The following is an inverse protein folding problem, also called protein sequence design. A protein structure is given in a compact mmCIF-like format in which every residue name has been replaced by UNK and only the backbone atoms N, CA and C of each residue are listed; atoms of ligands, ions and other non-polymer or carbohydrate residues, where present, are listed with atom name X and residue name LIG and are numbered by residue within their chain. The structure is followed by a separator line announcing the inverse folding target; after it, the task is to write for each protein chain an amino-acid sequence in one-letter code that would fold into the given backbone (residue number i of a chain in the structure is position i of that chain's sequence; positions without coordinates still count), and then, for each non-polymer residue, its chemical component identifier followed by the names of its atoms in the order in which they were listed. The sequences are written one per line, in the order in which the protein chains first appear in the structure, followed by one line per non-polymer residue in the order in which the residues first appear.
data_IF_384385359956
#
_entry.id   IF_384385359956
#
_cell.length_a   1.000
_cell.length_b   1.000
_cell.length_c   1.000
_cell.angle_alpha   90.00
_cell.angle_beta   90.00
_cell.angle_gamma   90.00
#
_symmetry.space_group_name_H-M   'P 1'
#
loop_
_entity.id
_entity.type
_entity.pdbx_description
1 polymer ?
#
# COMPACT_ATOMS: atom_id res chain seq x y z
N UNK A 1 -14.70 20.13 -31.27
CA UNK A 1 -14.50 19.10 -30.32
C UNK A 1 -13.18 18.98 -29.88
N UNK A 2 -12.73 19.59 -29.38
CA UNK A 2 -11.20 20.65 -28.87
C UNK A 2 -10.33 18.96 -28.36
N UNK A 3 -9.22 18.48 -29.30
CA UNK A 3 -8.25 18.20 -28.46
C UNK A 3 -7.64 19.02 -27.86
N UNK A 4 -7.30 18.19 -26.61
CA UNK A 4 -6.15 18.82 -25.10
C UNK A 4 -5.02 18.51 -26.09
N UNK A 5 -4.48 19.70 -26.54
CA UNK A 5 -2.76 19.65 -26.78
C UNK A 5 -2.00 19.96 -25.49
N UNK A 6 -0.92 19.21 -25.26
CA UNK A 6 0.11 19.57 -24.26
C UNK A 6 0.47 20.85 -24.66
N UNK A 7 0.00 22.03 -23.67
CA UNK A 7 0.46 23.33 -23.77
C UNK A 7 1.56 23.35 -24.16
N UNK A 8 2.78 24.44 -24.77
CA UNK A 8 3.47 25.03 -24.86
C UNK A 8 3.40 25.93 -23.37
N UNK A 9 4.17 25.71 -22.62
CA UNK A 9 4.26 26.59 -21.28
C UNK A 9 4.07 27.79 -21.88
N UNK A 10 3.31 28.74 -21.45
CA UNK A 10 2.84 29.99 -21.26
C UNK A 10 4.04 31.24 -21.24
N UNK A 11 4.35 32.23 -21.98
CA UNK A 11 5.39 32.60 -21.77
C UNK A 11 5.26 33.51 -20.59
N UNK A 12 4.17 33.56 -19.87
CA UNK A 12 3.96 33.77 -18.27
C UNK A 12 4.43 32.45 -17.56
N UNK A 13 4.47 31.26 -17.37
CA UNK A 13 5.29 30.15 -16.72
C UNK A 13 6.38 30.17 -17.17
N UNK A 14 7.13 30.67 -18.45
CA UNK A 14 8.70 30.33 -18.73
C UNK A 14 9.10 31.90 -18.13
N UNK A 15 8.37 32.89 -17.86
CA UNK A 15 8.46 34.15 -17.00
C UNK A 15 9.06 34.16 -15.65
N UNK A 16 8.06 33.17 -14.75
CA UNK A 16 7.72 32.73 -13.92
C UNK A 16 9.24 31.57 -13.16
N UNK A 17 9.43 30.64 -14.45
CA UNK A 17 9.89 29.32 -14.28
C UNK A 17 11.74 30.57 -14.41
N UNK A 18 11.59 31.77 -15.24
CA UNK A 18 13.35 32.25 -15.36
C UNK A 18 13.27 33.45 -13.87
N UNK A 19 12.37 33.61 -13.20
CA UNK A 19 12.70 34.57 -12.09
C UNK A 19 12.77 33.76 -10.80
N UNK A 20 12.02 32.08 -10.59
CA UNK A 20 12.51 31.57 -9.28
C UNK A 20 13.83 30.65 -9.35
N UNK A 21 14.79 30.69 -8.79
CA UNK A 21 16.32 29.87 -9.23
C UNK A 21 15.90 28.77 -8.57
N UNK A 22 15.74 27.15 -9.08
CA UNK A 22 15.03 26.22 -8.72
C UNK A 22 16.29 25.13 -9.35
N UNK A 23 17.32 25.09 -8.51
CA UNK A 23 18.63 23.73 -8.52
C UNK A 23 18.13 22.94 -9.03
N UNK A 24 18.07 22.33 -9.78
CA UNK A 24 18.10 21.39 -10.50
C UNK A 24 19.04 20.79 -10.83
N UNK A 25 19.47 19.81 -9.91
CA UNK A 25 21.03 18.70 -10.09
C UNK A 25 20.89 17.64 -11.02
N UNK A 26 19.68 17.09 -11.30
CA UNK A 26 19.52 16.46 -13.02
C UNK A 26 18.27 16.63 -13.04
N UNK A 27 18.11 16.07 -14.58
CA UNK A 27 16.68 15.88 -14.84
C UNK A 27 16.87 14.55 -15.17
N UNK A 28 16.48 13.19 -15.41
CA UNK A 28 16.50 12.28 -15.94
C UNK A 28 15.22 11.32 -16.79
N UNK A 29 15.35 11.31 -18.39
CA UNK A 29 14.22 10.89 -18.63
C UNK A 29 14.73 9.26 -19.14
N UNK A 30 13.89 8.44 -18.36
CA UNK A 30 14.25 7.22 -18.51
C UNK A 30 12.84 6.13 -19.38
N UNK A 31 13.77 5.77 -20.19
CA UNK A 31 12.89 4.77 -21.44
C UNK A 31 13.07 3.53 -20.66
N UNK A 32 12.02 3.29 -20.02
CA UNK A 32 12.55 1.50 -19.45
C UNK A 32 12.20 0.13 -20.27
N UNK A 33 12.01 0.42 -21.43
CA UNK A 33 12.39 -0.68 -22.72
C UNK A 33 13.75 -1.40 -22.07
N UNK A 34 14.60 -0.91 -21.58
CA UNK A 34 16.26 -1.40 -21.56
C UNK A 34 16.10 -1.65 -20.33
N UNK A 35 15.81 -0.88 -19.23
CA UNK A 35 16.41 -0.63 -17.48
C UNK A 35 15.29 -1.05 -16.52
N UNK A 36 14.66 -2.19 -16.35
CA UNK A 36 14.17 -2.93 -15.44
C UNK A 36 14.08 -2.11 -13.70
N UNK A 37 13.84 -1.03 -14.20
CA UNK A 37 13.63 -0.44 -12.55
C UNK A 37 12.84 -1.76 -11.90
N UNK A 38 13.38 -2.65 -10.59
CA UNK A 38 12.92 -2.83 -9.76
C UNK A 38 12.53 -1.48 -8.72
N UNK A 39 11.40 -0.86 -8.99
CA UNK A 39 11.07 -0.11 -7.83
C UNK A 39 11.04 -0.82 -6.77
N UNK A 40 11.76 -0.95 -5.72
CA UNK A 40 12.23 -1.45 -4.53
C UNK A 40 12.98 -2.46 -4.18
N UNK A 41 14.11 -2.32 -4.15
CA UNK A 41 15.39 -2.78 -3.61
C UNK A 41 15.72 -2.63 -2.39
N UNK A 42 14.88 -3.49 -0.80
CA UNK A 42 15.27 -3.11 0.47
C UNK A 42 15.45 -1.83 1.32
N UNK A 43 14.96 -2.35 2.62
CA UNK A 43 15.30 -3.22 3.40
C UNK A 43 13.92 -3.98 3.95
N UNK A 44 13.61 -5.27 4.16
CA UNK A 44 12.68 -5.85 4.96
C UNK A 44 11.43 -5.83 5.39
N UNK A 45 10.19 -7.07 4.76
CA UNK A 45 10.60 -8.17 5.49
C UNK A 45 10.99 -9.06 3.99
N UNK A 46 11.65 -10.23 4.25
CA UNK A 46 11.88 -10.90 2.74
C UNK A 46 10.79 -11.70 2.65
N UNK A 47 9.78 -11.24 1.84
CA UNK A 47 9.24 -12.53 0.82
C UNK A 47 10.18 -12.77 -0.15
N UNK A 48 10.88 -13.86 -0.58
CA UNK A 48 11.32 -14.14 -1.33
C UNK A 48 10.95 -13.57 -2.67
N UNK A 49 11.67 -13.47 -3.52
CA UNK A 49 11.37 -13.19 -4.92
C UNK A 49 10.53 -13.53 -5.84
N UNK A 50 10.88 -14.76 -5.16
CA UNK A 50 9.68 -16.18 -6.25
C UNK A 50 7.82 -15.88 -5.53
N UNK A 51 8.00 -15.34 -4.97
CA UNK A 51 6.40 -15.20 -4.50
C UNK A 51 5.95 -13.40 -4.28
N UNK A 52 6.72 -12.70 -5.01
CA UNK A 52 6.24 -11.28 -5.60
C UNK A 52 5.84 -11.66 -7.01
N UNK A 53 4.15 -11.49 -6.97
CA UNK A 53 3.57 -11.60 -8.14
C UNK A 53 4.26 -10.52 -9.26
N UNK A 54 4.97 -11.53 -10.15
CA UNK A 54 5.43 -10.50 -11.11
C UNK A 54 4.49 -10.20 -12.11
N UNK A 55 2.89 -10.22 -11.78
CA UNK A 55 2.31 -9.76 -12.66
C UNK A 55 2.15 -8.19 -12.30
N UNK A 56 2.28 -7.47 -10.87
CA UNK A 56 2.67 -6.25 -10.57
C UNK A 56 4.01 -5.55 -11.59
N UNK A 57 4.90 -6.01 -11.65
CA UNK A 57 6.34 -5.57 -12.50
C UNK A 57 5.49 -5.92 -13.99
N UNK A 58 5.00 -6.68 -14.26
CA UNK A 58 4.82 -6.32 -15.59
C UNK A 58 3.34 -5.32 -16.22
N UNK A 59 3.31 -5.11 -15.60
CA UNK A 59 1.79 -3.91 -16.23
C UNK A 59 2.80 -2.79 -16.51
N UNK A 60 4.21 -2.32 -16.67
CA UNK A 60 4.96 -1.35 -16.46
C UNK A 60 5.76 -1.10 -18.29
N UNK A 61 5.69 -2.09 -18.71
CA UNK A 61 6.40 -2.96 -19.73
C UNK A 61 6.73 -1.13 -20.78
N UNK A 62 6.12 -0.41 -21.05
CA UNK A 62 5.87 0.91 -22.14
C UNK A 62 5.90 2.23 -21.14
N UNK A 63 6.84 2.45 -20.33
CA UNK A 63 6.87 3.24 -19.52
C UNK A 63 7.74 4.27 -19.47
N UNK A 64 7.95 5.59 -19.76
CA UNK A 64 8.74 6.85 -19.55
C UNK A 64 8.68 7.28 -18.23
N UNK A 65 9.61 7.55 -17.61
CA UNK A 65 9.97 7.99 -16.31
C UNK A 65 10.97 9.03 -16.34
N UNK A 66 10.14 10.35 -15.92
CA UNK A 66 10.93 11.82 -15.45
C UNK A 66 11.37 11.95 -14.01
N UNK A 67 12.55 11.65 -14.18
CA UNK A 67 12.92 11.91 -12.24
C UNK A 67 13.90 13.80 -12.52
N UNK A 68 13.27 14.30 -11.41
CA UNK A 68 13.56 15.58 -11.12
C UNK A 68 14.20 15.61 -10.06
N UNK A 69 15.62 15.64 -9.90
CA UNK A 69 16.70 15.29 -8.82
C UNK A 69 17.53 16.92 -8.67
N UNK A 70 17.06 17.11 -7.64
CA UNK A 70 17.61 18.46 -6.49
C UNK A 70 18.45 18.77 -5.79
N UNK A 71 19.69 17.48 -5.66
CA UNK A 71 20.60 17.49 -4.79
C UNK A 71 21.33 16.43 -5.31
N UNK A 72 22.33 16.70 -4.98
CA UNK A 72 23.86 15.81 -5.89
C UNK A 72 24.03 14.28 -5.07
N UNK A 73 23.60 14.06 -4.15
CA UNK A 73 23.48 12.49 -3.11
C UNK A 73 22.13 12.68 -3.70
N UNK A 74 21.94 11.10 -4.41
CA UNK A 74 20.76 10.44 -5.11
C UNK A 74 20.01 9.47 -4.10
N UNK A 75 20.57 9.37 -2.59
CA UNK A 75 20.05 8.82 -1.42
C UNK A 75 19.46 10.14 -0.38
N UNK A 76 19.68 11.19 -1.12
CA UNK A 76 19.19 12.27 -0.05
C UNK A 76 17.52 12.49 -0.13
N UNK A 77 17.32 11.71 -0.72
CA UNK A 77 15.61 11.62 -1.04
C UNK A 77 15.35 12.88 -1.93
N UNK A 78 15.93 13.89 -2.46
CA UNK A 78 15.44 15.06 -2.21
C UNK A 78 15.03 15.05 -3.92
N UNK A 79 13.54 14.42 -4.85
CA UNK A 79 13.64 14.09 -5.80
C UNK A 79 12.33 13.71 -6.03
N UNK A 80 11.74 14.16 -7.16
CA UNK A 80 10.59 13.65 -7.85
C UNK A 80 10.14 12.92 -8.93
N UNK A 81 9.51 11.67 -9.08
CA UNK A 81 9.43 11.18 -10.02
C UNK A 81 8.23 11.33 -10.69
N UNK A 82 8.30 11.29 -11.73
CA UNK A 82 6.68 10.83 -12.70
C UNK A 82 6.79 9.91 -13.54
N UNK A 83 6.21 9.08 -13.53
CA UNK A 83 5.91 7.98 -14.42
C UNK A 83 4.41 7.57 -15.86
N UNK A 84 4.82 8.06 -16.71
CA UNK A 84 4.26 7.90 -18.01
C UNK A 84 3.71 6.87 -18.54
N UNK A 85 2.82 6.10 -18.64
CA UNK A 85 2.06 5.11 -19.26
C UNK A 85 2.06 5.03 -21.14
N UNK A 86 2.28 5.09 -21.92
CA UNK A 86 1.96 4.78 -23.35
C UNK A 86 1.14 3.57 -23.34
N UNK A 87 -0.15 4.44 -24.43
CA UNK A 87 -1.35 3.31 -24.05
C UNK A 87 -1.93 3.14 -25.76
N UNK A 88 -1.03 2.14 -26.56
CA UNK A 88 -1.33 2.20 -28.03
C UNK A 88 -0.39 3.07 -29.04
N UNK A 89 -0.50 3.67 -30.26
CA UNK A 89 -0.14 4.66 -31.10
C UNK A 89 -0.89 5.85 -30.77
N UNK A 90 -1.82 6.21 -29.94
CA UNK A 90 -1.54 7.85 -29.48
C UNK A 90 -1.47 7.71 -28.34
N UNK A 91 -0.13 9.12 -27.92
CA UNK A 91 0.44 8.95 -26.44
C UNK A 91 -0.62 10.03 -25.76
N UNK A 92 -1.43 9.51 -25.50
CA UNK A 92 -2.40 9.80 -24.36
C UNK A 92 -1.72 9.80 -23.17
N UNK A 93 -0.34 10.68 -22.65
CA UNK A 93 0.08 10.86 -21.73
C UNK A 93 -0.52 10.44 -20.44
N UNK A 94 -0.44 9.56 -19.48
CA UNK A 94 -1.19 9.60 -18.37
C UNK A 94 -0.36 9.40 -16.89
N UNK A 95 -0.29 10.33 -16.66
CA UNK A 95 0.67 9.96 -14.79
C UNK A 95 -0.36 9.46 -14.31
N UNK A 96 0.19 8.40 -13.98
CA UNK A 96 -0.45 6.85 -13.08
C UNK A 96 0.03 6.72 -12.02
N UNK A 97 1.20 6.84 -11.74
CA UNK A 97 1.80 6.98 -10.34
C UNK A 97 2.81 7.92 -10.02
N UNK A 98 3.18 8.45 -8.87
CA UNK A 98 3.26 9.80 -8.32
C UNK A 98 4.48 9.11 -7.15
N UNK A 99 5.66 9.68 -7.27
CA UNK A 99 6.32 9.61 -5.62
C UNK A 99 6.95 10.65 -5.69
N UNK A 100 6.68 11.22 -4.52
CA UNK A 100 7.36 12.35 -3.64
C UNK A 100 7.86 12.10 -2.48
N UNK A 101 9.24 12.18 -2.52
CA UNK A 101 10.41 12.10 -1.55
C UNK A 101 10.94 13.57 -1.17
N UNK A 102 10.45 13.95 -0.01
CA UNK A 102 10.99 15.39 -0.07
C UNK A 102 10.44 15.88 1.40
N UNK A 103 11.45 16.04 2.37
CA UNK A 103 11.61 16.64 3.64
C UNK A 103 10.84 18.15 3.80
N UNK A 104 11.20 19.05 2.92
CA UNK A 104 10.95 20.33 2.64
C UNK A 104 10.34 20.58 1.56
N UNK A 105 9.37 20.31 1.03
CA UNK A 105 8.98 20.91 -0.21
C UNK A 105 8.50 22.35 -0.11
N UNK A 106 8.66 23.38 -0.68
CA UNK A 106 8.39 24.88 -0.17
C UNK A 106 6.71 24.95 -1.59
N UNK A 107 5.29 24.92 -0.35
CA UNK A 107 4.51 25.14 -1.07
C UNK A 107 4.18 26.15 -1.77
N UNK A 108 4.29 27.48 -1.23
CA UNK A 108 4.32 28.60 -1.58
C UNK A 108 4.58 28.74 -2.84
N UNK A 109 5.42 28.29 -3.56
CA UNK A 109 5.94 28.42 -5.02
C UNK A 109 5.69 27.20 -5.90
N UNK A 110 4.95 26.51 -5.26
CA UNK A 110 4.32 25.46 -5.93
C UNK A 110 3.58 25.47 -7.12
N UNK A 111 3.40 25.67 -8.67
CA UNK A 111 2.59 25.82 -9.71
C UNK A 111 1.92 23.92 -9.74
N UNK A 112 2.09 23.04 -9.03
CA UNK A 112 0.96 21.92 -9.54
C UNK A 112 -0.40 22.21 -8.38
N UNK A 113 -1.35 21.89 -9.13
CA UNK A 113 -2.71 22.79 -8.91
C UNK A 113 -3.46 21.35 -8.57
N UNK A 114 -3.24 20.18 -9.71
CA UNK A 114 -4.01 19.14 -9.41
C UNK A 114 -3.71 17.89 -10.51
N UNK A 115 -3.53 16.61 -9.93
CA UNK A 115 -2.95 15.73 -10.63
C UNK A 115 -4.31 14.29 -10.76
N UNK A 116 -5.43 14.41 -11.66
CA UNK A 116 -6.56 14.47 -11.86
C UNK A 116 -6.41 12.34 -12.12
N UNK A 117 -5.16 11.95 -13.13
CA UNK A 117 -5.05 10.44 -12.76
C UNK A 117 -4.34 9.79 -12.17
N UNK A 118 -3.87 10.16 -11.18
CA UNK A 118 -3.14 9.67 -10.35
C UNK A 118 -3.62 8.37 -9.80
N UNK A 119 -3.25 7.11 -10.03
CA UNK A 119 -3.89 5.65 -9.26
C UNK A 119 -2.75 5.25 -8.58
N UNK A 120 -1.78 5.51 -8.59
CA UNK A 120 -0.42 5.12 -7.36
C UNK A 120 0.14 5.95 -6.92
N UNK A 121 -0.02 6.04 -5.50
CA UNK A 121 1.19 7.42 -5.45
C UNK A 121 1.33 6.93 -3.46
N UNK A 122 3.10 7.60 -3.78
CA UNK A 122 3.73 7.19 -2.68
C UNK A 122 3.98 8.51 -2.63
N UNK A 123 4.13 9.17 -0.64
CA UNK A 123 4.46 10.47 -0.33
C UNK A 123 5.31 9.97 0.70
N UNK A 124 6.29 10.33 0.45
CA UNK A 124 7.44 10.37 1.94
C UNK A 124 7.61 12.12 2.78
N UNK A 125 6.84 12.09 3.53
CA UNK A 125 6.75 13.31 4.04
C UNK A 125 7.00 13.56 5.39
N UNK A 126 7.16 14.88 5.93
CA UNK A 126 8.11 15.01 7.11
C UNK A 126 6.47 15.54 8.17
N UNK A 127 5.57 15.46 7.70
CA UNK A 127 4.65 15.61 8.78
C UNK A 127 3.05 15.87 8.12
N UNK A 128 2.01 16.11 8.74
CA UNK A 128 0.60 16.36 8.39
C UNK A 128 0.25 17.00 7.22
N UNK A 129 1.08 18.16 7.28
CA UNK A 129 0.53 19.77 6.60
C UNK A 129 1.15 19.25 4.89
N UNK A 130 2.26 18.66 5.28
CA UNK A 130 2.50 18.25 3.61
C UNK A 130 1.72 16.87 3.04
N UNK A 131 1.42 16.21 3.72
CA UNK A 131 0.53 14.83 3.43
C UNK A 131 -0.72 15.41 2.90
N UNK A 132 -1.25 16.86 3.85
CA UNK A 132 -2.54 17.65 3.35
C UNK A 132 -2.64 18.09 1.99
N UNK A 133 -1.32 18.95 1.96
CA UNK A 133 -0.97 19.60 0.82
C UNK A 133 -0.80 18.88 -0.48
N UNK A 134 -0.27 17.54 -0.34
CA UNK A 134 -0.70 16.43 -1.45
C UNK A 134 -1.85 16.24 -1.33
N UNK A 135 -2.35 15.95 -0.52
CA UNK A 135 -4.26 15.21 -0.80
C UNK A 135 -5.10 15.81 -1.85
N UNK A 136 -4.83 17.37 -1.03
CA UNK A 136 -5.81 18.42 -2.13
C UNK A 136 -5.09 18.64 -3.55
N UNK A 137 -3.83 17.39 -4.03
CA UNK A 137 -3.66 17.65 -5.28
C UNK A 137 -3.94 16.49 -6.37
N UNK A 138 -4.28 15.50 -5.44
CA UNK A 138 -4.93 13.95 -5.92
C UNK A 138 -6.00 13.50 -6.01
N UNK A 139 -6.58 13.08 -6.41
CA UNK A 139 -8.38 12.46 -6.62
C UNK A 139 -8.00 11.92 -5.27
N UNK A 140 -9.55 11.80 -4.21
CA UNK A 140 -10.08 10.85 -3.34
C UNK A 140 -9.69 9.48 -4.07
N UNK A 141 -10.33 9.36 -4.93
CA UNK A 141 -10.27 8.04 -5.14
C UNK A 141 -9.02 7.62 -5.92
N UNK A 142 -8.23 6.65 -5.75
CA UNK A 142 -7.13 5.77 -6.31
C UNK A 142 -7.01 4.54 -5.87
N UNK A 143 -5.67 3.46 -6.64
CA UNK A 143 -5.69 2.37 -6.28
C UNK A 143 -4.26 1.99 -5.68
N UNK A 144 -3.91 2.48 -5.07
CA UNK A 144 -3.03 2.16 -4.03
C UNK A 144 -2.05 3.64 -3.32
N UNK A 145 -1.77 4.01 -1.76
CA UNK A 145 -1.25 5.03 -1.34
C UNK A 145 0.25 4.24 -0.50
N UNK A 146 0.50 5.11 0.05
CA UNK A 146 2.01 4.45 0.31
C UNK A 146 2.59 5.72 1.19
N UNK A 147 2.70 5.82 2.35
CA UNK A 147 2.95 7.08 3.61
C UNK A 147 4.19 6.48 4.05
N UNK A 148 5.05 7.19 4.04
CA UNK A 148 6.14 7.24 4.45
C UNK A 148 6.56 8.28 5.46
N UNK A 149 6.58 7.97 7.03
CA UNK A 149 7.16 9.47 7.44
C UNK A 149 8.45 8.91 8.07
N UNK A 150 8.90 7.84 8.01
CA UNK A 150 10.06 7.51 9.23
C UNK A 150 11.34 7.83 8.06
N UNK A 151 11.61 8.58 6.93
CA UNK A 151 12.76 9.15 6.44
C UNK A 151 13.70 9.74 7.13
N UNK A 152 13.41 10.23 8.56
CA UNK A 152 14.03 10.70 8.83
C UNK A 152 13.85 9.72 10.13
N UNK A 153 15.34 9.30 10.71
CA UNK A 153 15.65 8.24 11.93
C UNK A 153 15.31 9.58 13.15
N UNK A 154 15.24 10.71 13.25
CA UNK A 154 14.50 11.20 14.28
C UNK A 154 13.02 11.17 14.62
N UNK A 155 12.25 10.57 13.67
CA UNK A 155 10.61 10.32 13.39
C UNK A 155 10.39 9.19 14.09
N UNK A 156 10.90 8.28 13.83
CA UNK A 156 10.82 6.66 14.53
C UNK A 156 9.26 6.79 15.37
N UNK A 157 9.04 7.91 16.39
CA UNK A 157 8.05 7.85 16.92
C UNK A 157 6.83 8.45 16.54
N UNK A 158 7.13 9.71 15.43
CA UNK A 158 5.66 10.19 15.16
C UNK A 158 4.88 9.29 13.99
N UNK A 159 3.41 9.68 14.70
CA UNK A 159 1.96 8.83 14.68
C UNK A 159 1.21 9.58 13.77
N UNK A 160 0.80 9.37 13.11
CA UNK A 160 -0.23 9.83 12.02
C UNK A 160 -1.12 9.92 13.07
N UNK A 161 -2.16 11.66 12.93
CA UNK A 161 -3.18 11.81 13.62
C UNK A 161 -4.48 11.14 13.12
N UNK A 162 -5.36 10.77 14.17
CA UNK A 162 -6.52 10.28 13.96
C UNK A 162 -7.15 11.04 13.37
N UNK A 163 -7.51 12.74 13.45
CA UNK A 163 -8.32 13.36 12.53
C UNK A 163 -7.67 13.60 11.14
N UNK A 164 -6.61 13.38 10.59
CA UNK A 164 -6.46 12.79 9.51
C UNK A 164 -6.72 11.75 8.69
N UNK A 165 -6.43 10.98 9.63
CA UNK A 165 -6.96 9.32 8.93
C UNK A 165 -8.19 9.48 8.31
N UNK A 166 -9.07 9.81 8.22
CA UNK A 166 -10.84 10.34 8.10
C UNK A 166 -10.54 10.85 6.40
N UNK A 167 -9.42 10.98 5.67
CA UNK A 167 -9.15 11.36 4.70
C UNK A 167 -10.07 10.67 3.38
N UNK A 168 -10.12 10.90 2.63
CA UNK A 168 -11.38 10.39 1.37
C UNK A 168 -10.16 9.26 0.91
N UNK A 169 -9.01 10.05 0.81
CA UNK A 169 -7.62 9.62 -0.15
C UNK A 169 -7.71 8.21 0.74
N UNK A 170 -7.70 8.22 2.25
CA UNK A 170 -7.17 6.94 3.27
C UNK A 170 -8.27 5.83 2.65
N UNK A 171 -9.50 6.14 3.40
CA UNK A 171 -10.44 5.32 3.85
C UNK A 171 -11.08 4.46 2.86
N UNK A 172 -10.99 5.06 1.21
CA UNK A 172 -11.18 4.95 -0.08
C UNK A 172 -10.58 3.81 -0.81
N UNK A 173 -8.84 3.90 -0.34
CA UNK A 173 -8.38 3.45 -1.20
C UNK A 173 -8.14 1.73 -1.03
N UNK A 174 -7.87 0.96 -2.22
CA UNK A 174 -7.90 -0.41 -1.99
C UNK A 174 -6.86 -0.43 -1.34
N UNK A 175 -5.48 -0.38 -1.34
CA UNK A 175 -4.29 -0.90 -1.19
C UNK A 175 -3.36 0.41 -0.18
N UNK A 176 -3.57 0.24 1.18
CA UNK A 176 -2.38 0.89 2.24
C UNK A 176 -1.84 0.40 2.55
N UNK A 177 -0.57 1.37 2.57
CA UNK A 177 0.64 1.24 2.97
C UNK A 177 1.34 2.13 3.72
N UNK A 178 1.45 2.08 5.17
CA UNK A 178 1.75 3.22 5.84
C UNK A 178 3.26 2.61 6.43
N UNK A 179 4.53 3.10 6.34
CA UNK A 179 5.86 2.64 7.10
C UNK A 179 6.45 3.55 8.18
N UNK A 180 4.66 4.19 8.75
CA UNK A 180 4.65 4.74 9.53
C UNK A 180 3.99 4.12 10.50
N UNK A 181 3.58 4.71 12.03
CA UNK A 181 2.66 4.78 12.86
C UNK A 181 1.85 5.63 12.55
N UNK A 182 0.17 4.81 12.59
CA UNK A 182 -1.37 5.67 12.61
C UNK A 182 -2.10 5.25 13.55
N UNK A 183 -2.68 6.20 14.09
CA UNK A 183 -3.79 6.32 15.06
C UNK A 183 -4.86 6.18 14.57
N UNK A 184 -5.22 4.85 13.57
CA UNK A 184 -6.66 4.39 13.72
C UNK A 184 -7.12 4.02 14.86
N UNK A 185 -8.47 4.72 14.91
CA UNK A 185 -9.50 4.19 16.10
C UNK A 185 -9.85 2.81 15.44
N UNK A 186 -10.62 1.99 16.58
CA UNK A 186 -11.15 0.54 15.54
C UNK A 186 -12.17 0.94 14.46
N UNK A 187 -13.07 2.09 15.06
CA UNK A 187 -14.01 2.45 14.09
C UNK A 187 -13.63 2.91 13.07
N UNK A 188 -12.41 3.23 13.04
CA UNK A 188 -11.89 4.07 11.32
C UNK A 188 -11.74 2.86 10.67
N UNK A 189 -10.73 1.85 11.48
CA UNK A 189 -10.41 0.77 10.80
C UNK A 189 -11.24 -0.36 10.38
N UNK A 190 -12.37 -0.35 11.01
CA UNK A 190 -13.82 -1.24 10.65
C UNK A 190 -14.36 -0.73 9.45
N UNK A 191 -14.17 0.96 9.21
CA UNK A 191 -15.04 1.53 7.96
C UNK A 191 -13.95 1.26 6.84
N UNK A 192 -12.61 1.17 6.84
CA UNK A 192 -11.70 0.99 5.85
C UNK A 192 -12.13 -0.01 4.42
N UNK A 193 -12.08 0.76 3.27
CA UNK A 193 -12.75 -0.22 2.10
C UNK A 193 -11.36 -1.09 1.26
N UNK A 194 -9.97 0.06 2.54
CA UNK A 194 -8.48 -1.36 1.70
C UNK A 194 -8.90 -2.97 2.33
N UNK A 195 -8.85 -3.22 0.52
CA UNK A 195 -8.68 -4.87 0.62
C UNK A 195 -6.92 -5.35 1.12
N UNK A 196 -6.33 -4.72 0.97
CA UNK A 196 -4.59 -5.02 1.21
C UNK A 196 -4.56 -3.65 1.99
N UNK A 197 -4.09 -4.00 3.53
CA UNK A 197 -3.23 -3.13 3.85
C UNK A 197 -2.03 -3.18 4.95
N UNK A 198 -1.27 -2.45 5.50
CA UNK A 198 -0.41 -2.70 6.82
C UNK A 198 0.11 -1.17 7.04
N UNK A 199 0.45 -1.33 8.59
CA UNK A 199 0.43 -0.02 9.25
C UNK A 199 1.28 -0.03 10.64
N UNK A 200 2.08 0.40 11.05
CA UNK A 200 2.20 0.58 12.51
C UNK A 200 0.79 1.10 13.38
N UNK A 201 0.38 0.03 14.03
CA UNK A 201 -1.32 0.37 14.72
C UNK A 201 -1.10 1.19 15.80
N UNK A 202 -1.37 2.16 16.77
CA UNK A 202 -1.12 2.86 17.79
C UNK A 202 -2.41 2.28 18.69
N UNK A 203 -4.18 2.80 18.37
CA UNK A 203 -4.80 2.70 19.16
C UNK A 203 -6.18 1.52 18.42
N UNK A 204 -5.67 0.51 17.84
CA UNK A 204 -6.54 -0.97 17.40
C UNK A 204 -6.31 -1.60 18.11
N UNK A 205 -7.72 -1.85 18.80
CA UNK A 205 -7.64 -3.15 19.97
C UNK A 205 -8.20 -4.18 19.74
N UNK A 206 -7.72 -5.36 20.41
CA UNK A 206 -8.12 -6.57 20.06
C UNK A 206 -9.68 -6.82 19.66
N UNK A 207 -10.52 -5.89 20.44
CA UNK A 207 -11.98 -6.36 20.15
C UNK A 207 -11.90 -5.44 18.50
N UNK A 208 -11.39 -4.49 18.24
CA UNK A 208 -11.89 -3.98 16.83
C UNK A 208 -11.02 -4.87 15.79
N UNK A 209 -10.19 -5.98 16.03
CA UNK A 209 -9.04 -6.84 15.30
C UNK A 209 -10.69 -8.28 15.46
N UNK A 210 -10.83 -8.39 16.39
CA UNK A 210 -11.54 -9.45 16.51
C UNK A 210 -13.69 -9.02 15.45
N UNK A 211 -13.62 -8.05 15.79
CA UNK A 211 -14.93 -7.47 15.06
C UNK A 211 -14.82 -7.54 13.53
N UNK A 212 -13.65 -6.93 13.17
CA UNK A 212 -13.23 -7.40 11.51
C UNK A 212 -12.75 -8.07 11.29
N UNK A 213 -12.27 -9.43 11.95
CA UNK A 213 -12.68 -10.60 11.15
C UNK A 213 -13.87 -11.16 11.71
N UNK A 214 -14.69 -11.02 12.45
CA UNK A 214 -16.29 -11.50 12.53
C UNK A 214 -17.06 -10.93 11.56
N UNK A 215 -16.74 -9.50 11.51
CA UNK A 215 -17.16 -9.06 9.80
C UNK A 215 -17.18 -9.55 8.75
N UNK A 216 -15.85 -10.24 8.56
CA UNK A 216 -15.54 -10.98 7.37
C UNK A 216 -16.22 -12.41 7.25
N UNK A 217 -16.04 -12.84 8.53
CA UNK A 217 -16.57 -14.66 8.49
C UNK A 217 -18.28 -14.64 8.43
N UNK A 218 -18.79 -13.00 8.85
CA UNK A 218 -20.55 -13.07 8.17
C UNK A 218 -20.92 -12.45 6.91
N UNK A 219 -19.97 -12.41 5.93
CA UNK A 219 -20.16 -12.26 4.71
C UNK A 219 -20.15 -10.71 4.57
N UNK A 220 -20.34 -10.04 5.52
CA UNK A 220 -19.97 -8.24 5.72
C UNK A 220 -18.56 -7.96 5.39
N UNK A 221 -17.59 -8.50 5.45
CA UNK A 221 -16.19 -7.86 5.14
C UNK A 221 -15.62 -6.83 4.10
N UNK A 222 -14.59 -6.41 3.54
CA UNK A 222 -14.54 -5.88 2.57
C UNK A 222 -14.34 -6.84 1.44
N UNK A 223 -14.98 -6.41 0.21
CA UNK A 223 -14.94 -7.19 -0.52
C UNK A 223 -13.43 -7.05 -1.52
N UNK A 224 -13.10 -8.64 -2.14
CA UNK A 224 -12.01 -8.67 -2.54
C UNK A 224 -10.81 -8.81 -1.48
N UNK A 225 -10.78 -8.89 -0.12
CA UNK A 225 -9.96 -9.14 0.94
C UNK A 225 -9.04 -9.76 0.95
N UNK A 226 -7.89 -9.09 0.87
CA UNK A 226 -6.22 -9.77 0.90
C UNK A 226 -5.98 -10.03 2.22
N UNK A 227 -5.43 -9.03 3.02
CA UNK A 227 -4.52 -9.03 3.74
C UNK A 227 -4.69 -7.65 4.72
N UNK A 228 -4.02 -7.91 6.36
CA UNK A 228 -4.14 -6.83 6.88
C UNK A 228 -3.02 -6.95 8.16
N UNK A 229 -2.00 -5.88 7.80
CA UNK A 229 -0.80 -6.69 8.67
C UNK A 229 -0.62 -5.34 9.68
N UNK A 230 -0.91 -5.87 11.27
CA UNK A 230 -1.10 -4.96 11.94
C UNK A 230 0.08 -5.15 13.12
N UNK A 231 1.42 -4.35 12.59
CA UNK A 231 2.31 -4.33 13.26
C UNK A 231 2.31 -3.25 15.13
N UNK A 232 2.63 -3.47 15.98
CA UNK A 232 2.59 -3.46 16.81
C UNK A 232 4.04 -3.79 17.96
N UNK A 233 4.21 -2.96 18.77
CA UNK A 233 4.64 -3.75 19.71
C UNK A 233 4.47 -3.90 21.36
N UNK A 234 3.31 -4.02 21.13
CA UNK A 234 1.89 -4.49 21.78
C UNK A 234 1.84 -5.64 22.35
N UNK A 235 1.62 -6.39 23.65
CA UNK A 235 1.46 -7.86 23.45
C UNK A 235 -0.48 -8.26 23.63
N UNK A 236 -0.22 -8.15 22.07
CA UNK A 236 -2.23 -8.18 21.82
C UNK A 236 -2.29 -9.68 22.68
N UNK A 237 -3.27 -9.65 23.48
CA UNK A 237 -4.36 -10.44 24.14
C UNK A 237 -4.79 -11.57 22.80
N UNK A 238 -4.51 -12.76 22.40
CA UNK A 238 -4.61 -13.73 21.68
C UNK A 238 -6.22 -14.06 21.92
N UNK A 239 -6.77 -14.20 23.29
CA UNK A 239 -7.93 -15.05 24.02
C UNK A 239 -9.01 -14.11 23.35
N UNK A 240 -8.42 -12.33 23.68
CA UNK A 240 -9.39 -11.48 23.02
C UNK A 240 -9.63 -11.30 21.83
N UNK A 241 -8.48 -11.35 21.02
CA UNK A 241 -8.88 -11.70 19.43
C UNK A 241 -9.47 -12.41 18.80
N UNK A 242 -9.27 -13.55 19.58
CA UNK A 242 -10.09 -14.91 18.97
C UNK A 242 -11.19 -15.20 19.63
N UNK A 243 -12.02 -13.96 20.45
CA UNK A 243 -12.90 -14.70 21.40
C UNK A 243 -14.35 -14.85 20.28
N UNK A 244 -14.89 -15.75 20.53
CA UNK A 244 -16.06 -16.37 19.39
C UNK A 244 -16.22 -16.35 18.41
N UNK A 245 -15.17 -16.82 17.66
CA UNK A 245 -14.25 -17.46 16.29
C UNK A 245 -14.33 -18.99 16.82
N UNK A 246 -14.28 -19.41 15.39
CA UNK A 246 -14.07 -20.92 15.29
C UNK A 246 -12.71 -21.59 14.54
N UNK A 247 -11.85 -21.60 15.62
CA UNK A 247 -10.54 -21.57 14.84
C UNK A 247 -10.15 -22.88 14.71
N UNK A 248 -9.41 -23.42 13.63
CA UNK A 248 -8.25 -24.28 13.22
C UNK A 248 -7.02 -24.16 13.40
N UNK A 249 -6.51 -24.62 14.43
CA UNK A 249 -4.59 -24.37 14.22
C UNK A 249 -4.04 -25.15 13.51
N UNK A 250 -3.58 -24.26 13.18
CA UNK A 250 -2.24 -24.60 11.95
C UNK A 250 -1.53 -25.34 12.54
N UNK A 251 -1.92 -26.90 12.81
CA UNK A 251 -0.71 -27.71 13.54
C UNK A 251 -0.31 -28.74 12.72
N UNK A 252 0.35 -29.97 13.02
CA UNK A 252 0.86 -30.83 12.10
C UNK A 252 -0.46 -31.29 11.16
N UNK A 253 -1.53 -31.79 11.25
CA UNK A 253 -2.48 -31.82 10.55
C UNK A 253 -3.14 -31.31 9.60
N UNK A 254 -3.30 -30.00 10.02
CA UNK A 254 -3.26 -29.07 8.73
C UNK A 254 -2.33 -28.88 8.25
N UNK A 255 -0.80 -29.24 8.32
CA UNK A 255 0.26 -29.46 7.51
C UNK A 255 0.31 -30.32 6.54
N UNK A 256 -0.14 -31.64 6.83
CA UNK A 256 -0.12 -32.58 5.91
C UNK A 256 -1.32 -32.51 4.72
N UNK A 257 -2.44 -31.73 5.59
CA UNK A 257 -3.31 -31.35 4.38
C UNK A 257 -3.15 -30.46 3.54
N UNK A 258 -2.09 -29.40 3.62
CA UNK A 258 -1.68 -27.89 3.34
C UNK A 258 -0.31 -27.93 3.22
N UNK A 259 0.41 -28.72 2.94
CA UNK A 259 1.82 -28.64 3.11
C UNK A 259 2.46 -27.73 1.92
N UNK A 260 2.28 -27.83 0.79
CA UNK A 260 2.47 -26.37 -0.28
C UNK A 260 2.64 -25.19 0.33
N UNK A 261 1.22 -25.15 0.94
CA UNK A 261 0.79 -23.67 1.36
C UNK A 261 1.82 -22.99 2.25
N UNK A 262 1.66 -24.56 3.50
CA UNK A 262 2.64 -23.78 4.94
C UNK A 262 4.07 -23.91 4.89
N UNK A 263 4.77 -24.12 3.79
CA UNK A 263 5.84 -24.41 2.98
C UNK A 263 6.15 -23.16 2.95
N UNK A 264 5.47 -22.16 2.10
CA UNK A 264 5.68 -20.92 1.66
C UNK A 264 5.16 -19.96 2.44
N UNK A 265 4.21 -20.16 3.46
CA UNK A 265 3.36 -18.97 4.47
C UNK A 265 4.57 -19.13 5.91
N UNK A 266 5.15 -20.23 6.16
CA UNK A 266 5.82 -20.18 7.46
C UNK A 266 7.16 -19.44 7.06
N UNK A 267 7.61 -19.18 6.15
CA UNK A 267 8.61 -17.86 5.82
C UNK A 267 8.25 -16.35 6.17
N UNK A 268 6.73 -16.43 6.09
CA UNK A 268 6.25 -14.87 6.28
C UNK A 268 4.99 -14.87 7.94
N UNK A 269 4.67 -15.78 8.35
CA UNK A 269 4.12 -16.15 9.69
C UNK A 269 5.30 -16.68 10.03
N UNK A 270 5.69 -16.05 11.29
CA UNK A 270 6.48 -16.55 12.68
C UNK A 270 5.84 -16.86 13.69
N UNK A 271 4.72 -17.13 14.38
CA UNK A 271 4.17 -17.48 15.28
C UNK A 271 2.56 -18.15 15.35
N UNK A 272 1.91 -18.05 15.95
CA UNK A 272 0.84 -19.00 16.01
C UNK A 272 -0.17 -18.72 14.81
N UNK A 273 -0.83 -19.80 14.62
CA UNK A 273 -1.01 -19.50 12.80
C UNK A 273 -2.73 -20.31 13.31
N UNK A 274 -3.93 -19.41 12.78
CA UNK A 274 -4.96 -20.35 12.55
C UNK A 274 -5.61 -20.55 11.77
N UNK A 275 -6.78 -20.99 11.25
CA UNK A 275 -7.33 -20.95 10.19
C UNK A 275 -8.94 -20.33 10.81
N UNK A 276 -9.70 -19.39 10.04
CA UNK A 276 -10.97 -19.05 10.45
C UNK A 276 -11.57 -19.38 9.59
N UNK A 277 -13.01 -19.96 9.29
CA UNK A 277 -13.69 -19.89 7.80
C UNK A 277 -15.02 -19.22 7.55
N UNK A 278 -15.20 -18.90 6.65
CA UNK A 278 -16.23 -18.26 6.53
C UNK A 278 -17.62 -18.79 6.52
N UNK A 279 -18.84 -18.07 7.29
CA UNK A 279 -19.71 -18.90 7.56
C UNK A 279 -20.82 -18.45 6.39
N UNK A 280 -20.23 -18.10 5.30
CA UNK A 280 -20.91 -17.60 3.71
C UNK A 280 -20.87 -18.91 3.09
N UNK A 281 -19.32 -19.31 2.71
CA UNK A 281 -18.88 -20.13 1.93
C UNK A 281 -17.79 -20.85 2.83
N UNK A 282 -18.15 -22.26 2.59
CA UNK A 282 -17.10 -22.83 3.68
C UNK A 282 -15.77 -23.54 3.46
N UNK A 283 -15.62 -23.07 2.06
CA UNK A 283 -14.49 -23.06 1.09
C UNK A 283 -13.33 -22.16 1.29
N UNK A 284 -14.02 -20.76 1.79
CA UNK A 284 -13.06 -19.61 1.93
C UNK A 284 -12.78 -19.72 3.43
N UNK A 285 -11.64 -18.96 3.68
CA UNK A 285 -10.99 -18.80 4.88
C UNK A 285 -9.95 -18.14 5.29
N UNK A 286 -9.73 -17.59 6.37
CA UNK A 286 -8.85 -16.41 6.57
C UNK A 286 -7.72 -17.50 7.19
N UNK A 287 -6.59 -17.33 7.12
CA UNK A 287 -5.34 -17.42 8.13
C UNK A 287 -4.79 -15.72 9.37
N UNK A 288 -4.99 -16.72 10.10
CA UNK A 288 -4.75 -15.09 11.47
C UNK A 288 -3.48 -15.75 11.89
N UNK A 289 -2.12 -14.99 11.85
CA UNK A 289 -0.86 -14.87 12.02
C UNK A 289 -0.89 -14.36 13.45
N UNK A 290 -0.38 -14.58 14.48
CA UNK A 290 0.10 -13.45 16.08
C UNK A 290 1.54 -14.18 15.88
N UNK A 291 2.49 -12.79 15.28
CA UNK A 291 3.81 -13.07 16.17
C UNK A 291 4.03 -11.57 17.00
N UNK A 292 5.16 -11.88 17.84
CA UNK A 292 5.30 -10.85 18.80
C UNK A 292 5.43 -9.36 18.36
N UNK A 293 5.38 -8.86 16.87
CA UNK A 293 5.44 -7.79 16.41
C UNK A 293 4.27 -7.00 15.37
N UNK A 294 3.20 -8.18 14.83
CA UNK A 294 2.85 -8.22 14.43
C UNK A 294 1.48 -8.96 14.58
N UNK A 295 0.10 -8.85 14.15
CA UNK A 295 -1.31 -9.73 14.06
C UNK A 295 -1.26 -9.00 12.23
N UNK A 296 -1.64 -10.23 12.11
CA UNK A 296 -1.57 -10.55 10.51
C UNK A 296 -2.46 -11.73 10.09
N UNK A 297 -3.89 -11.20 8.94
CA UNK A 297 -4.66 -11.89 8.84
C UNK A 297 -4.76 -11.62 7.07
N UNK A 298 -4.59 -12.76 6.60
CA UNK A 298 -4.44 -13.29 5.70
C UNK A 298 -6.04 -14.06 5.17
N UNK A 299 -6.27 -13.64 3.83
CA UNK A 299 -7.30 -14.29 3.04
C UNK A 299 -6.61 -15.18 2.03
N UNK A 300 -6.51 -17.00 2.56
CA UNK A 300 -5.92 -18.03 2.65
C UNK A 300 -6.79 -18.93 1.55
N UNK A 301 -8.17 -19.50 2.41
CA UNK A 301 -8.69 -20.27 2.00
C UNK A 301 -9.22 -19.86 0.28
N UNK A 302 -9.42 -20.08 -0.75
CA UNK A 302 -9.82 -19.96 -1.84
C UNK A 302 -11.24 -21.30 -2.30
N UNK A 303 -11.99 -21.07 -2.63
CA UNK A 303 -13.09 -22.43 -3.34
C UNK A 303 -12.34 -22.34 -4.68
N UNK A 304 -12.32 -23.93 -4.84
CA UNK A 304 -11.79 -24.13 -5.94
C UNK A 304 -12.81 -25.99 -5.74
N UNK A 305 -12.22 -26.37 -7.31
CA UNK A 305 -13.04 -27.24 -7.67
C UNK A 305 -12.33 -28.19 -8.93
N UNK A 306 -11.78 -29.30 -8.54
CA UNK A 306 -11.85 -30.35 -9.52
C UNK A 306 -12.01 -31.90 -9.71
N UNK A 307 -12.16 -32.23 -10.76
CA UNK A 307 -13.01 -33.55 -10.82
C UNK A 307 -14.60 -33.46 -10.51
N UNK A 308 -15.15 -32.32 -10.49
CA UNK A 308 -16.70 -31.87 -9.77
C UNK A 308 -16.24 -31.80 -8.41
N UNK A 309 -15.17 -32.15 -7.47
CA UNK A 309 -14.91 -31.99 -6.36
C UNK A 309 -14.92 -30.60 -6.03
N UNK A 310 -15.45 -29.64 -4.91
CA UNK A 310 -15.23 -28.92 -4.45
C UNK A 310 -14.28 -28.78 -2.89
N UNK A 311 -13.02 -27.82 -3.24
CA UNK A 311 -12.21 -28.05 -2.29
C UNK A 311 -11.98 -26.54 -1.61
N UNK A 312 -11.03 -26.23 -0.85
CA UNK A 312 -10.47 -25.46 0.19
C UNK A 312 -8.91 -25.10 -1.02
N UNK A 313 -8.75 -24.19 -1.92
CA UNK A 313 -7.40 -24.14 -2.04
C UNK A 313 -6.34 -22.97 -1.22
N UNK A 314 -5.22 -23.23 -0.37
CA UNK A 314 -4.90 -22.79 0.14
C UNK A 314 -3.74 -21.92 -0.75
N UNK A 315 -3.56 -20.58 -0.67
CA UNK A 315 -2.71 -19.54 -1.22
C UNK A 315 -2.06 -18.43 -0.34
N UNK A 316 -1.30 -18.27 -0.46
CA UNK A 316 -0.83 -16.33 -0.41
C UNK A 316 -1.60 -15.64 -1.16
N UNK A 317 -2.30 -14.44 -0.63
CA UNK A 317 -2.96 -13.78 -1.31
C UNK A 317 -2.55 -13.16 -3.38
#
# INVERSE_FOLDING_TARGET
MDEARFCRCSRADYEAVGKTPIEVYSVEIIDNEKSHYSLSEEPFVSIPSTLLDKKYLSTFQDNVVVRVQFHHDYNSGKRFELIFSQLGDDTEEIMKYLNIEMTNYSFEISQIKFLPRCKSIYIAANGVEMIRWWFQRIPDQHENLHLNTNFDKKRETWTIPTEFLNAPQIMLTPNLYFFSRAAFTDEQFLNLKANDISFDCVNITEDGINQYIKKWVSGKGVENFKRALLWSNGNYDESAITHGLELRPCDSDFEKEAAGFCWGFNTVCRGTCYQIYSKIDPYESLTLCRSDDCVSIYKTGRRAERNGKTYSYYSMP
#
